data_IF_548988047018
#
_entry.id   IF_548988047018
#
_cell.length_a   1.000
_cell.length_b   1.000
_cell.length_c   1.000
_cell.angle_alpha   90.00
_cell.angle_beta   90.00
_cell.angle_gamma   90.00
#
_symmetry.space_group_name_H-M   'P 1'
#
loop_
_entity.id
_entity.type
_entity.pdbx_description
1 polymer ?
#
# COMPACT_ATOMS: atom_id res chain seq x y z
N UNK A 1 -74.73 60.88 -22.93
CA UNK A 1 -73.66 60.44 -24.01
C UNK A 1 -71.92 60.49 -23.10
N UNK A 2 -71.42 59.21 -23.55
CA UNK A 2 -70.21 59.07 -22.68
C UNK A 2 -70.04 57.95 -21.43
N UNK A 3 -70.62 56.94 -21.63
CA UNK A 3 -70.28 55.32 -20.81
C UNK A 3 -68.78 55.63 -20.79
N UNK A 4 -69.13 55.32 -18.91
CA UNK A 4 -67.08 55.02 -18.35
C UNK A 4 -67.48 53.74 -18.08
N UNK A 5 -66.78 53.02 -18.33
CA UNK A 5 -66.24 51.26 -17.60
C UNK A 5 -65.14 51.45 -16.40
N UNK A 6 -66.44 50.79 -15.57
CA UNK A 6 -65.22 50.51 -14.59
C UNK A 6 -64.78 48.75 -14.23
N UNK A 7 -63.07 49.16 -14.35
CA UNK A 7 -62.55 47.41 -14.31
C UNK A 7 -62.40 47.17 -13.09
N UNK A 8 -63.47 46.42 -12.73
CA UNK A 8 -62.93 46.11 -11.20
C UNK A 8 -61.44 44.38 -10.87
N UNK A 9 -60.20 45.18 -10.33
CA UNK A 9 -59.18 44.07 -10.12
C UNK A 9 -59.91 43.09 -9.10
N UNK A 10 -59.59 42.14 -9.37
CA UNK A 10 -59.72 40.61 -8.43
C UNK A 10 -58.19 40.81 -7.88
N UNK A 11 -58.28 40.81 -6.91
CA UNK A 11 -56.62 40.12 -6.81
C UNK A 11 -56.84 38.64 -6.41
N UNK A 12 -56.51 37.52 -6.73
CA UNK A 12 -55.79 36.79 -6.47
C UNK A 12 -54.76 36.03 -5.82
N UNK A 13 -54.77 36.14 -4.23
CA UNK A 13 -53.76 35.19 -3.23
C UNK A 13 -53.85 34.22 -3.50
N UNK A 14 -52.62 33.99 -4.41
CA UNK A 14 -52.16 32.63 -4.73
C UNK A 14 -50.93 32.16 -3.63
N UNK A 15 -51.38 31.49 -2.43
CA UNK A 15 -50.58 30.91 -1.57
C UNK A 15 -49.61 29.99 -1.94
N UNK A 16 -48.39 30.37 -2.11
CA UNK A 16 -46.80 29.55 -2.58
C UNK A 16 -46.55 28.30 -1.26
N UNK A 17 -47.56 28.01 -1.03
CA UNK A 17 -46.21 26.29 -0.67
C UNK A 17 -45.08 25.99 -0.74
N UNK A 18 -44.45 26.91 -0.21
CA UNK A 18 -43.19 26.46 -0.19
C UNK A 18 -42.33 24.81 -0.22
N UNK A 19 -42.47 23.65 -1.15
CA UNK A 19 -42.09 22.79 -0.78
C UNK A 19 -40.34 22.61 -0.69
N UNK A 20 -39.96 22.09 0.64
CA UNK A 20 -38.60 22.08 0.99
C UNK A 20 -37.63 21.64 -0.19
N UNK A 21 -37.12 22.41 -0.32
CA UNK A 21 -35.77 21.96 -1.58
C UNK A 21 -35.16 21.02 -1.06
N UNK A 22 -35.19 19.79 -1.59
CA UNK A 22 -34.20 18.86 -0.96
C UNK A 22 -33.49 18.78 -1.62
N UNK A 23 -32.40 19.42 -0.94
CA UNK A 23 -30.84 19.55 -1.15
C UNK A 23 -30.20 18.61 -2.00
N UNK A 24 -29.98 18.07 -2.83
CA UNK A 24 -29.27 17.32 -3.41
C UNK A 24 -28.15 17.38 -3.60
N UNK A 25 -27.67 16.20 -2.17
CA UNK A 25 -26.26 16.38 -2.13
C UNK A 25 -25.57 15.58 -2.81
N UNK A 26 -25.34 16.55 -4.25
CA UNK A 26 -24.69 16.18 -5.00
C UNK A 26 -23.24 16.46 -5.48
N UNK A 27 -22.68 15.89 -4.75
CA UNK A 27 -20.99 15.98 -4.14
C UNK A 27 -20.49 14.76 -4.65
N UNK A 28 -19.91 13.14 -5.52
CA UNK A 28 -20.37 12.36 -5.97
C UNK A 28 -18.69 12.57 -6.88
N UNK A 29 -17.85 12.76 -6.81
CA UNK A 29 -16.82 13.33 -7.98
C UNK A 29 -16.78 11.97 -8.66
N UNK A 30 -16.37 11.84 -9.86
CA UNK A 30 -16.51 10.93 -10.75
C UNK A 30 -15.57 9.06 -9.87
N UNK A 31 -14.94 9.65 -9.10
CA UNK A 31 -14.03 8.00 -8.08
C UNK A 31 -15.08 7.80 -7.51
N UNK A 32 -15.88 8.00 -6.84
CA UNK A 32 -16.89 7.55 -5.79
C UNK A 32 -18.05 6.97 -6.94
N UNK A 33 -18.19 7.01 -8.02
CA UNK A 33 -18.90 6.32 -8.98
C UNK A 33 -19.66 4.97 -8.49
N UNK A 34 -20.28 4.50 -8.21
CA UNK A 34 -20.41 3.07 -7.70
C UNK A 34 -20.41 2.65 -6.69
N UNK A 35 -19.71 3.52 -5.33
CA UNK A 35 -19.50 3.28 -4.25
C UNK A 35 -20.97 3.64 -3.44
N UNK A 36 -20.64 2.72 -2.65
CA UNK A 36 -21.93 2.60 -1.38
C UNK A 36 -21.38 3.58 -0.35
N UNK A 37 -22.57 3.72 0.85
CA UNK A 37 -22.40 4.40 2.20
C UNK A 37 -22.44 3.27 2.81
N UNK A 38 -21.31 3.21 3.76
CA UNK A 38 -21.87 1.91 5.06
C UNK A 38 -20.66 1.65 6.17
N UNK A 39 -20.73 0.18 6.42
CA UNK A 39 -19.14 0.07 7.03
C UNK A 39 -18.97 -0.64 6.30
N UNK A 40 -17.35 -1.29 5.28
CA UNK A 40 -16.81 -2.18 5.02
C UNK A 40 -16.54 -3.57 5.53
N UNK A 41 -16.81 -4.20 5.50
CA UNK A 41 -16.62 -5.74 5.91
C UNK A 41 -15.17 -6.19 6.09
N UNK A 42 -14.42 -6.02 6.32
CA UNK A 42 -12.62 -5.73 6.63
C UNK A 42 -12.99 -7.10 7.31
N UNK A 43 -11.87 -8.20 7.08
CA UNK A 43 -11.74 -8.89 7.72
C UNK A 43 -10.09 -8.67 8.47
N UNK A 44 -9.02 -8.32 7.69
CA UNK A 44 -8.16 -8.09 8.04
C UNK A 44 -7.36 -6.54 7.24
N UNK A 45 -6.46 -5.54 8.36
CA UNK A 45 -6.23 -4.83 7.45
C UNK A 45 -4.90 -5.27 6.99
N UNK A 46 -4.46 -4.79 5.62
CA UNK A 46 -3.15 -4.70 5.12
C UNK A 46 -2.61 -4.37 4.25
N UNK A 47 -1.72 -4.37 3.28
CA UNK A 47 -1.44 -3.07 2.53
C UNK A 47 -2.05 -1.90 1.97
N UNK A 48 -1.71 -0.28 1.75
CA UNK A 48 -2.42 0.44 1.50
C UNK A 48 -1.77 1.20 0.69
N UNK A 49 -2.50 2.26 -0.27
CA UNK A 49 -2.16 2.88 -1.38
C UNK A 49 -3.19 3.73 -1.22
N UNK A 50 -2.94 5.49 -1.75
CA UNK A 50 -3.82 6.50 -2.15
C UNK A 50 -3.68 6.46 -3.54
N UNK A 51 -5.07 6.44 -4.26
CA UNK A 51 -5.25 6.78 -5.81
C UNK A 51 -6.17 8.19 -5.81
N UNK A 52 -6.40 8.34 -6.67
CA UNK A 52 -7.08 9.37 -6.79
C UNK A 52 -8.11 10.19 -6.17
N UNK A 53 -8.29 11.47 -6.19
CA UNK A 53 -9.16 12.93 -5.05
C UNK A 53 -8.78 11.94 -3.67
N UNK A 54 -8.06 11.30 -3.00
CA UNK A 54 -7.69 11.02 -2.03
C UNK A 54 -8.70 9.57 -1.61
N UNK A 55 -8.78 9.20 -2.10
CA UNK A 55 -9.17 7.48 -2.19
C UNK A 55 -7.95 6.74 -1.74
N UNK A 56 -8.45 5.50 -0.60
CA UNK A 56 -7.87 5.28 -0.11
C UNK A 56 -8.23 3.51 -0.38
N UNK A 57 -7.45 2.57 -0.75
CA UNK A 57 -7.38 1.51 -1.34
C UNK A 57 -6.80 0.60 -0.36
N UNK A 58 -7.18 -0.56 0.15
CA UNK A 58 -7.00 -1.04 1.50
C UNK A 58 -6.72 -2.36 1.30
N UNK A 59 -6.05 -3.55 1.15
CA UNK A 59 -6.15 -5.08 0.81
C UNK A 59 -6.15 -5.69 2.38
N UNK A 60 -7.08 -6.63 2.23
CA UNK A 60 -7.99 -6.74 3.10
C UNK A 60 -7.61 -8.61 2.57
N UNK A 61 -6.29 -9.51 2.72
CA UNK A 61 -5.76 -10.43 2.85
C UNK A 61 -6.86 -11.89 3.33
N UNK A 62 -7.58 -11.56 4.30
CA UNK A 62 -8.28 -12.89 4.82
C UNK A 62 -9.97 -13.05 3.65
N UNK A 63 -9.88 -11.07 3.58
CA UNK A 63 -11.10 -11.40 2.65
C UNK A 63 -10.65 -11.67 1.53
N UNK A 64 -9.69 -11.84 1.27
CA UNK A 64 -9.44 -11.97 -0.38
C UNK A 64 -9.86 -10.57 -1.32
N UNK A 65 -9.85 -9.43 -0.70
CA UNK A 65 -10.38 -8.35 -1.26
C UNK A 65 -9.58 -7.14 -1.01
N UNK A 66 -10.09 -6.20 -2.06
CA UNK A 66 -9.77 -4.83 -1.94
C UNK A 66 -10.63 -3.80 -2.00
N UNK A 67 -10.40 -3.20 -0.63
CA UNK A 67 -11.71 -2.06 -0.58
C UNK A 67 -11.22 -1.06 -1.25
N UNK A 68 -11.67 0.39 -1.85
CA UNK A 68 -11.67 1.76 -2.26
C UNK A 68 -12.65 2.51 -0.88
N UNK A 69 -12.27 3.25 -0.26
CA UNK A 69 -12.69 3.82 0.64
C UNK A 69 -12.72 5.70 0.84
N UNK A 70 -13.24 6.14 0.34
CA UNK A 70 -13.40 7.51 0.68
C UNK A 70 -13.45 8.24 2.02
N UNK A 71 -12.29 8.84 2.42
CA UNK A 71 -12.00 9.19 3.43
C UNK A 71 -12.16 10.77 4.27
N UNK A 72 -13.07 11.20 2.81
CA UNK A 72 -13.28 12.78 2.52
C UNK A 72 -12.29 13.74 3.34
N UNK A 73 -10.51 13.23 2.91
CA UNK A 73 -9.49 14.02 3.54
C UNK A 73 -8.74 14.39 2.62
N UNK A 74 -9.44 15.37 1.87
CA UNK A 74 -8.91 16.52 0.73
C UNK A 74 -8.38 17.76 1.04
N UNK A 75 -8.47 18.29 2.14
CA UNK A 75 -7.79 19.26 2.51
C UNK A 75 -6.68 19.54 2.18
N UNK A 76 -5.90 19.78 1.29
CA UNK A 76 -4.40 20.31 0.93
C UNK A 76 -4.02 21.24 1.87
N UNK A 77 -2.83 20.48 2.49
CA UNK A 77 -2.07 21.12 3.60
C UNK A 77 -0.46 20.62 3.18
N UNK A 78 0.62 21.16 3.67
CA UNK A 78 1.59 20.96 3.45
C UNK A 78 2.39 20.87 4.92
N UNK A 79 3.22 19.97 5.10
CA UNK A 79 4.16 19.67 6.24
C UNK A 79 5.46 20.52 6.09
N UNK A 80 5.44 21.12 6.74
CA UNK A 80 6.78 21.77 6.73
C UNK A 80 7.94 21.37 8.27
N UNK A 81 7.80 20.98 8.51
CA UNK A 81 8.26 20.41 10.11
C UNK A 81 8.18 18.85 10.15
N UNK A 82 9.78 18.06 10.58
CA UNK A 82 9.44 16.92 11.10
C UNK A 82 8.10 16.58 12.22
N UNK A 83 7.66 15.10 11.79
CA UNK A 83 6.28 14.64 12.37
C UNK A 83 7.09 13.46 13.56
N UNK A 84 7.76 13.19 14.48
CA UNK A 84 8.32 12.17 15.48
C UNK A 84 7.64 11.89 16.29
N UNK A 85 7.14 10.62 16.22
CA UNK A 85 6.60 9.24 17.89
C UNK A 85 7.05 8.68 18.20
N UNK A 86 8.13 8.90 18.97
CA UNK A 86 8.64 8.10 20.16
C UNK A 86 7.74 7.00 20.58
N UNK A 87 8.19 5.83 20.29
CA UNK A 87 7.17 4.98 21.16
C UNK A 87 5.64 4.59 20.71
N UNK A 88 5.41 4.92 18.96
CA UNK A 88 4.27 5.06 18.63
C UNK A 88 3.62 3.79 18.78
N UNK A 89 4.13 2.66 19.04
CA UNK A 89 3.35 1.14 19.48
C UNK A 89 2.74 1.02 20.71
N UNK A 90 3.52 1.84 21.75
CA UNK A 90 2.91 2.08 22.83
C UNK A 90 1.83 3.05 23.09
N UNK A 91 1.76 3.82 22.24
CA UNK A 91 0.73 5.42 21.95
C UNK A 91 -0.55 4.53 21.53
N UNK A 92 -0.47 3.45 20.67
CA UNK A 92 -0.92 2.69 20.05
C UNK A 92 -1.86 1.65 20.97
N UNK A 93 -0.53 0.99 21.38
CA UNK A 93 -1.64 0.12 22.90
C UNK A 93 -2.40 0.98 23.68
N UNK A 94 -2.00 2.01 24.16
CA UNK A 94 -2.45 2.69 25.26
C UNK A 94 -4.13 3.08 24.75
N UNK A 95 -4.44 3.79 23.14
CA UNK A 95 -5.11 4.11 22.48
C UNK A 95 -6.45 3.17 22.26
N UNK A 96 -5.67 1.77 22.03
CA UNK A 96 -6.83 0.28 21.59
C UNK A 96 -7.11 -0.12 22.88
N UNK A 97 -6.88 0.04 23.76
CA UNK A 97 -6.97 -0.49 25.06
C UNK A 97 -6.13 -2.32 24.58
N UNK A 98 -4.65 -2.18 24.41
CA UNK A 98 -4.36 -3.43 25.04
C UNK A 98 -2.48 -3.26 25.16
N UNK A 99 -1.72 -4.12 24.94
CA UNK A 99 -0.27 -3.94 25.05
C UNK A 99 0.51 -4.12 23.66
N UNK A 100 1.70 -2.82 23.86
CA UNK A 100 2.30 -2.91 22.66
C UNK A 100 2.93 -4.20 21.73
N UNK A 101 2.79 -5.42 22.47
CA UNK A 101 2.83 -6.64 21.93
C UNK A 101 1.75 -7.02 21.01
N UNK A 102 0.47 -6.58 21.45
CA UNK A 102 -0.32 -6.92 21.18
C UNK A 102 -0.57 -5.82 19.74
N UNK A 103 -0.19 -4.69 19.53
CA UNK A 103 0.12 -3.95 17.88
C UNK A 103 0.77 -4.33 16.59
N UNK A 104 0.26 -4.54 16.25
CA UNK A 104 0.87 -4.43 14.29
C UNK A 104 0.62 -3.61 13.86
N UNK A 105 1.55 -2.40 13.26
CA UNK A 105 1.25 -1.64 12.34
C UNK A 105 1.72 -2.82 10.78
N UNK A 106 0.45 -3.04 10.29
CA UNK A 106 0.35 -3.52 8.97
C UNK A 106 0.81 -3.01 7.72
N UNK A 107 0.65 -1.70 7.88
CA UNK A 107 1.30 -0.77 6.74
C UNK A 107 1.17 0.44 7.16
N UNK A 108 1.90 1.76 5.85
CA UNK A 108 1.80 2.99 6.14
C UNK A 108 1.36 3.86 4.84
N UNK A 109 0.43 4.56 4.90
CA UNK A 109 0.35 5.26 3.16
C UNK A 109 0.27 6.78 3.76
N UNK A 110 0.85 7.63 3.00
CA UNK A 110 0.53 9.00 2.79
C UNK A 110 -0.85 9.43 2.03
N UNK A 111 -1.69 10.44 2.46
CA UNK A 111 -2.50 10.75 1.49
C UNK A 111 -1.67 12.13 0.35
N UNK A 112 -1.41 11.81 -0.48
CA UNK A 112 -1.07 12.96 -0.82
C UNK A 112 -1.36 14.47 -1.15
N UNK A 113 -2.69 14.37 -1.26
CA UNK A 113 -3.39 15.89 -0.91
C UNK A 113 -3.12 16.57 0.73
N UNK A 114 -3.76 15.94 1.67
CA UNK A 114 -3.92 16.01 2.87
C UNK A 114 -2.12 16.19 3.76
N UNK A 115 -1.26 15.56 2.82
CA UNK A 115 -0.38 15.21 3.79
C UNK A 115 -0.54 14.55 5.18
N UNK A 116 -1.89 14.05 5.20
CA UNK A 116 -2.01 13.27 6.40
C UNK A 116 -1.51 11.33 6.49
N UNK A 117 -0.58 11.17 7.23
CA UNK A 117 -0.29 9.87 7.38
C UNK A 117 -1.45 8.91 7.88
N UNK A 118 -1.65 7.43 7.11
CA UNK A 118 -2.31 6.84 7.40
C UNK A 118 -1.60 5.27 8.27
N UNK A 119 -2.01 4.68 9.42
CA UNK A 119 -1.69 3.42 9.60
C UNK A 119 -2.54 2.25 9.47
N UNK A 120 -2.56 1.51 8.97
CA UNK A 120 -3.36 -0.43 8.77
C UNK A 120 -2.48 -0.67 10.11
N UNK A 121 -3.56 -0.98 11.55
CA UNK A 121 -3.23 -0.96 12.27
C UNK A 121 -3.85 -2.82 12.94
N UNK A 122 -3.30 -3.77 13.24
CA UNK A 122 -4.13 -5.08 13.80
C UNK A 122 -4.08 -4.65 15.24
N UNK A 123 -5.11 -5.09 16.28
CA UNK A 123 -5.15 -5.28 17.38
C UNK A 123 -5.53 -6.73 17.45
N UNK A 124 -4.30 -7.09 18.62
CA UNK A 124 -4.47 -8.69 18.82
C UNK A 124 -4.74 -8.72 20.19
N UNK A 125 -5.41 -9.80 20.56
CA UNK A 125 -6.39 -10.20 21.44
C UNK A 125 -5.30 -11.08 22.10
N UNK A 126 -4.12 -11.98 21.98
CA UNK A 126 -2.96 -12.58 22.23
C UNK A 126 -1.74 -12.61 22.39
N UNK A 127 -1.13 -13.02 22.67
CA UNK A 127 0.75 -12.85 22.77
C UNK A 127 1.11 -13.15 21.54
N UNK A 128 1.97 -12.86 20.95
CA UNK A 128 2.67 -13.70 19.81
C UNK A 128 3.27 -14.55 20.47
N UNK A 129 3.42 -15.93 19.98
CA UNK A 129 4.23 -16.83 20.68
C UNK A 129 5.36 -17.20 20.27
N UNK A 130 6.34 -16.01 19.56
CA UNK A 130 7.14 -15.73 19.04
C UNK A 130 8.44 -14.92 19.99
N UNK A 131 9.27 -15.60 20.56
CA UNK A 131 10.34 -15.14 21.30
C UNK A 131 11.83 -14.78 20.18
N UNK A 132 12.35 -14.24 20.39
CA UNK A 132 12.41 -12.39 20.41
C UNK A 132 12.79 -12.01 18.84
N UNK A 133 12.27 -11.14 18.50
CA UNK A 133 12.43 -10.59 17.29
C UNK A 133 12.01 -11.45 16.14
N UNK A 134 10.82 -11.14 15.45
CA UNK A 134 10.68 -11.82 14.19
C UNK A 134 11.55 -11.15 12.85
N UNK A 135 12.33 -11.94 12.37
CA UNK A 135 13.48 -11.95 11.56
C UNK A 135 12.71 -10.91 9.37
N UNK A 136 10.88 -11.60 9.71
CA UNK A 136 10.34 -10.92 8.64
C UNK A 136 9.75 -10.39 9.01
N UNK A 137 8.95 -9.32 8.40
CA UNK A 137 8.10 -8.20 8.02
C UNK A 137 7.25 -8.48 9.27
N UNK A 138 6.67 -7.95 10.25
CA UNK A 138 5.56 -8.11 11.08
C UNK A 138 4.27 -8.31 10.33
N UNK A 139 4.29 -7.34 9.51
CA UNK A 139 2.91 -7.23 8.55
C UNK A 139 2.74 -8.06 7.59
N UNK A 140 2.90 -9.42 7.64
CA UNK A 140 2.85 -10.41 6.99
C UNK A 140 2.38 -11.52 7.73
N UNK A 141 2.43 -11.68 9.31
CA UNK A 141 1.68 -12.13 10.22
C UNK A 141 0.28 -11.68 10.55
N UNK A 142 -0.46 -11.30 9.70
CA UNK A 142 -2.06 -11.16 10.47
C UNK A 142 -2.74 -12.26 10.70
N UNK A 143 -3.04 -12.13 12.09
CA UNK A 143 -3.59 -13.22 12.81
C UNK A 143 -4.61 -12.88 12.33
N UNK A 144 -5.42 -14.18 12.46
CA UNK A 144 -6.83 -14.68 11.85
C UNK A 144 -7.75 -14.01 13.38
N UNK A 145 -7.63 -13.83 14.36
CA UNK A 145 -8.47 -13.16 15.27
C UNK A 145 -8.19 -11.79 15.90
N UNK A 146 -7.22 -11.02 14.66
CA UNK A 146 -6.94 -9.49 14.87
C UNK A 146 -8.15 -8.16 14.08
N UNK A 147 -8.69 -7.62 15.26
CA UNK A 147 -9.21 -6.30 14.77
C UNK A 147 -8.30 -5.54 13.82
N UNK A 148 -9.12 -5.20 12.46
CA UNK A 148 -8.07 -4.31 11.75
C UNK A 148 -8.72 -2.58 12.26
N UNK A 149 -7.99 -1.48 13.04
CA UNK A 149 -8.02 -0.53 13.50
C UNK A 149 -7.38 -0.01 11.66
N UNK A 150 -7.66 1.55 11.52
CA UNK A 150 -7.34 2.59 10.39
C UNK A 150 -7.18 3.68 11.92
N UNK A 151 -5.45 3.80 11.59
CA UNK A 151 -5.25 5.38 12.37
C UNK A 151 -4.70 6.43 11.45
N UNK A 152 -5.26 7.94 11.59
CA UNK A 152 -5.11 8.60 11.02
C UNK A 152 -4.03 9.47 12.02
N UNK A 153 -2.51 9.96 11.87
CA UNK A 153 -1.42 10.92 12.17
C UNK A 153 -1.58 11.67 11.74
N UNK A 154 -1.74 13.08 12.21
CA UNK A 154 -2.03 14.54 11.98
C UNK A 154 -0.68 15.06 12.11
N UNK A 155 -0.65 16.20 10.91
CA UNK A 155 0.68 17.30 11.14
C UNK A 155 1.17 17.40 12.36
N UNK A 156 0.41 17.63 13.36
CA UNK A 156 0.71 17.46 14.80
C UNK A 156 0.99 16.84 15.73
N UNK A 157 1.24 15.41 14.87
CA UNK A 157 1.73 14.16 15.09
C UNK A 157 0.86 13.45 16.15
N UNK A 158 -0.90 14.00 16.20
CA UNK A 158 -1.80 12.91 16.75
C UNK A 158 -2.23 11.92 16.41
N UNK A 159 -2.89 10.93 16.94
CA UNK A 159 -2.78 9.73 16.63
C UNK A 159 -4.63 10.20 17.07
N UNK A 160 -5.17 9.46 15.71
CA UNK A 160 -6.42 9.44 15.61
C UNK A 160 -7.64 8.62 14.87
N UNK A 161 -8.35 7.36 15.81
CA UNK A 161 -8.92 6.55 14.74
C UNK A 161 -9.93 7.51 13.86
N UNK A 162 -9.78 6.28 12.61
CA UNK A 162 -10.83 6.24 11.56
C UNK A 162 -12.18 5.75 11.78
N UNK A 163 -13.17 6.25 12.44
CA UNK A 163 -14.21 5.05 12.44
C UNK A 163 -14.83 4.86 10.66
N UNK A 164 -14.25 3.65 10.33
CA UNK A 164 -15.06 3.28 8.76
C UNK A 164 -16.28 2.89 9.21
N UNK A 165 -17.54 3.44 9.79
CA UNK A 165 -18.84 2.56 9.94
C UNK A 165 -19.81 3.52 9.27
N UNK A 166 -19.59 4.42 8.32
CA UNK A 166 -20.16 5.72 7.61
C UNK A 166 -19.42 6.05 6.86
N UNK A 167 -18.62 5.47 5.47
CA UNK A 167 -17.85 5.89 4.60
C UNK A 167 -18.25 5.66 3.26
N UNK A 168 -18.25 6.31 2.02
CA UNK A 168 -18.35 5.21 0.74
C UNK A 168 -17.59 4.60 0.47
N UNK A 169 -17.33 3.65 0.09
CA UNK A 169 -16.97 2.46 -0.21
C UNK A 169 -17.10 1.72 -1.57
N UNK A 170 -15.98 0.87 -2.07
CA UNK A 170 -16.13 -0.03 -2.98
C UNK A 170 -15.34 -1.58 -2.48
N UNK A 171 -15.86 -2.17 -3.28
CA UNK A 171 -14.91 -3.73 -3.04
C UNK A 171 -14.98 -4.50 -4.10
N UNK A 172 -13.53 -4.78 -4.36
CA UNK A 172 -13.26 -5.88 -5.48
C UNK A 172 -12.71 -7.28 -5.01
N UNK A 173 -13.40 -8.38 -5.09
CA UNK A 173 -13.20 -9.55 -5.12
C UNK A 173 -12.27 -9.95 -5.78
N UNK A 174 -11.02 -10.82 -5.20
CA UNK A 174 -9.40 -10.93 -6.23
C UNK A 174 -10.02 -12.97 -6.44
N UNK A 175 -9.89 -12.92 -7.76
CA UNK A 175 -9.61 -14.18 -8.11
C UNK A 175 -8.79 -15.23 -7.48
N UNK A 176 -8.83 -16.26 -7.62
CA UNK A 176 -7.51 -17.52 -7.73
C UNK A 176 -7.35 -17.30 -6.38
N UNK A 177 -8.15 -17.22 -5.42
CA UNK A 177 -7.22 -17.09 -3.91
C UNK A 177 -7.24 -17.71 -3.30
N UNK A 178 -6.07 -18.17 -2.27
CA UNK A 178 -5.68 -19.69 -1.62
C UNK A 178 -7.20 -19.79 -0.88
N UNK A 179 -7.67 -20.64 -0.03
CA UNK A 179 -8.68 -21.00 0.67
C UNK A 179 -7.67 -20.84 1.89
N UNK A 180 -8.66 -20.36 3.39
CA UNK A 180 -7.99 -19.83 4.72
C UNK A 180 -7.43 -21.59 5.13
N UNK A 181 -8.13 -22.48 4.90
CA UNK A 181 -8.03 -24.04 5.78
C UNK A 181 -7.05 -24.84 4.44
N UNK A 182 -6.61 -24.23 3.81
CA UNK A 182 -5.44 -24.91 2.79
C UNK A 182 -4.24 -24.93 3.73
N UNK A 183 -3.55 -26.34 4.05
CA UNK A 183 -2.68 -26.63 4.53
C UNK A 183 -0.89 -26.37 3.76
N UNK A 184 -1.46 -25.30 2.97
CA UNK A 184 -0.01 -24.90 2.42
C UNK A 184 0.90 -24.00 2.41
N UNK A 185 2.10 -24.58 3.40
CA UNK A 185 2.97 -23.43 4.16
C UNK A 185 3.91 -22.92 2.93
N UNK A 186 4.28 -21.89 3.44
CA UNK A 186 5.16 -20.78 2.65
C UNK A 186 6.68 -21.13 2.77
N UNK A 187 7.91 -21.23 2.07
CA UNK A 187 8.94 -21.69 2.31
C UNK A 187 9.48 -20.90 3.76
N UNK A 188 8.53 -20.30 4.53
CA UNK A 188 9.15 -19.11 5.80
C UNK A 188 7.92 -19.35 7.03
N UNK A 189 7.11 -20.57 6.66
CA UNK A 189 5.53 -20.53 7.95
C UNK A 189 4.67 -20.02 7.75
N UNK A 190 4.43 -18.62 7.00
CA UNK A 190 3.39 -18.29 7.05
C UNK A 190 2.37 -18.91 6.14
N UNK A 191 0.83 -19.14 6.42
CA UNK A 191 -0.30 -19.65 5.45
C UNK A 191 0.36 -19.41 3.51
N UNK A 192 -0.18 -20.26 3.15
CA UNK A 192 -0.43 -19.17 1.95
C UNK A 192 -1.62 -18.15 1.29
N UNK A 193 -2.32 -18.13 1.90
CA UNK A 193 -3.40 -17.35 2.31
C UNK A 193 -3.06 -15.77 2.73
N UNK A 194 -1.79 -15.84 3.51
CA UNK A 194 -1.69 -14.29 3.86
C UNK A 194 -0.82 -13.44 3.10
N UNK A 195 -0.17 -14.44 2.10
CA UNK A 195 0.24 -13.81 1.74
C UNK A 195 -0.84 -13.48 0.16
N UNK A 196 -1.66 -13.69 0.02
CA UNK A 196 -2.68 -13.46 -1.31
C UNK A 196 -2.56 -11.99 -1.60
N UNK A 197 -1.98 -11.13 -0.52
CA UNK A 197 -2.13 -9.38 -1.00
C UNK A 197 -1.10 -8.97 -0.02
N UNK A 198 0.66 -9.04 -0.54
CA UNK A 198 1.35 -8.25 -0.38
C UNK A 198 1.76 -7.05 -0.48
N UNK A 199 1.44 -6.53 -1.12
CA UNK A 199 1.86 -4.93 -1.48
C UNK A 199 0.66 -4.33 -2.73
N UNK A 200 0.37 -2.92 -2.42
CA UNK A 200 -0.82 -2.29 -3.09
C UNK A 200 -0.02 -0.63 -4.01
N UNK A 201 -0.06 -0.70 -5.56
CA UNK A 201 -0.02 0.39 -5.64
C UNK A 201 -0.82 0.86 -6.85
N UNK A 202 -1.29 2.20 -7.33
CA UNK A 202 -1.88 3.03 -8.06
C UNK A 202 -1.28 4.19 -8.80
N UNK A 203 -1.45 3.36 -10.58
CA UNK A 203 -1.32 4.42 -11.35
C UNK A 203 -2.17 4.43 -12.59
N UNK A 204 -2.04 5.23 -13.63
CA UNK A 204 -2.67 5.60 -14.10
C UNK A 204 -4.25 4.57 -14.57
N UNK A 205 -5.02 5.17 -13.54
CA UNK A 205 -6.33 4.62 -13.65
C UNK A 205 -6.72 3.33 -13.05
N UNK A 206 -5.39 2.53 -12.72
CA UNK A 206 -5.27 1.16 -12.04
C UNK A 206 -4.95 0.58 -11.03
N UNK A 207 -5.36 0.17 -10.02
CA UNK A 207 -4.61 -0.24 -9.03
C UNK A 207 -3.90 -2.00 -9.65
N UNK A 208 -2.71 -1.63 -9.18
CA UNK A 208 -2.27 -2.87 -8.85
C UNK A 208 -1.75 -3.48 -7.29
N UNK A 209 -2.16 -5.01 -7.51
CA UNK A 209 -2.04 -6.07 -6.48
C UNK A 209 -1.02 -7.41 -6.26
N UNK A 210 0.03 -6.88 -5.93
CA UNK A 210 0.76 -7.96 -5.46
C UNK A 210 0.32 -8.92 -4.85
N UNK A 211 0.65 -10.15 -4.74
CA UNK A 211 0.61 -11.22 -3.80
C UNK A 211 0.56 -12.59 -4.40
N UNK A 212 0.33 -13.76 -3.84
CA UNK A 212 0.14 -14.96 -4.40
C UNK A 212 -1.27 -15.43 -5.06
N UNK A 213 -1.77 -16.38 -5.73
CA UNK A 213 -2.97 -17.02 -6.58
C UNK A 213 -2.39 -18.65 -6.36
N UNK A 214 -3.59 -19.35 -6.45
CA UNK A 214 -4.02 -20.59 -6.48
C UNK A 214 -3.44 -21.20 -7.72
N UNK A 215 -2.66 -20.52 -8.57
CA UNK A 215 -2.15 -21.18 -9.94
C UNK A 215 -1.40 -21.77 -10.24
N UNK A 216 -0.73 -21.96 -11.07
CA UNK A 216 0.57 -22.32 -11.26
C UNK A 216 1.86 -21.61 -11.11
N UNK A 217 1.34 -20.42 -11.99
CA UNK A 217 2.55 -19.36 -11.61
C UNK A 217 1.67 -18.46 -10.75
N UNK A 218 1.91 -19.11 -9.17
CA UNK A 218 1.67 -18.78 -7.85
C UNK A 218 1.69 -17.42 -7.28
N UNK A 219 2.95 -16.73 -7.75
CA UNK A 219 3.60 -15.27 -8.08
C UNK A 219 2.34 -14.61 -9.07
N UNK A 220 1.54 -13.63 -8.41
CA UNK A 220 1.06 -12.37 -9.48
C UNK A 220 1.18 -11.59 -9.24
N UNK A 221 0.90 -10.78 -10.09
CA UNK A 221 0.36 -9.13 -10.27
C UNK A 221 -1.00 -8.99 -10.73
N UNK A 222 -1.67 -8.11 -10.26
CA UNK A 222 -3.57 -8.14 -10.49
C UNK A 222 -3.59 -6.55 -10.75
N UNK A 223 -4.17 -6.51 -11.81
CA UNK A 223 -4.69 -5.29 -11.93
C UNK A 223 -5.92 -5.18 -12.27
N UNK A 224 -6.51 -3.69 -11.27
CA UNK A 224 -7.83 -3.61 -11.37
C UNK A 224 -8.23 -1.95 -12.00
N UNK A 225 -9.08 -1.82 -12.81
CA UNK A 225 -9.72 -0.81 -12.94
C UNK A 225 -10.51 -0.07 -11.87
N UNK A 226 -10.02 1.26 -11.79
CA UNK A 226 -10.62 1.98 -10.84
C UNK A 226 -11.40 3.19 -11.49
N UNK A 227 -12.40 3.89 -11.31
CA UNK A 227 -13.65 2.93 -10.14
C UNK A 227 -13.94 1.55 -10.62
N UNK A 228 -14.31 0.35 -9.25
CA UNK A 228 -14.10 -1.15 -9.77
C UNK A 228 -14.94 -1.45 -10.52
N UNK A 229 -15.09 -1.82 -11.70
CA UNK A 229 -16.36 -3.30 -12.47
C UNK A 229 -15.86 -4.59 -12.13
N UNK A 230 -17.35 -5.31 -11.88
CA UNK A 230 -17.49 -6.72 -11.94
C UNK A 230 -16.48 -7.48 -13.53
N UNK A 231 -15.77 -8.20 -13.37
CA UNK A 231 -14.92 -8.91 -13.91
C UNK A 231 -13.72 -7.45 -14.67
N UNK A 232 -13.47 -6.96 -13.96
CA UNK A 232 -12.36 -5.97 -13.90
C UNK A 232 -11.05 -6.07 -13.85
N UNK A 233 -10.99 -7.60 -13.14
CA UNK A 233 -9.64 -7.70 -12.53
C UNK A 233 -8.78 -8.91 -14.06
N UNK A 234 -7.60 -8.37 -14.19
CA UNK A 234 -6.56 -8.67 -14.80
C UNK A 234 -5.45 -9.24 -14.17
N UNK A 235 -4.84 -10.68 -14.42
CA UNK A 235 -3.84 -11.61 -13.66
C UNK A 235 -3.05 -11.76 -14.46
N UNK A 236 -1.29 -11.36 -13.83
CA UNK A 236 -0.57 -12.15 -14.86
C UNK A 236 0.34 -12.53 -13.54
N UNK A 237 0.84 -14.06 -14.52
CA UNK A 237 1.46 -14.85 -13.20
C UNK A 237 2.97 -14.50 -13.68
N UNK A 238 3.87 -14.60 -12.64
CA UNK A 238 5.38 -13.55 -13.06
C UNK A 238 6.22 -14.75 -12.31
N UNK A 239 7.22 -15.07 -13.02
CA UNK A 239 8.60 -15.63 -13.00
C UNK A 239 9.58 -14.93 -12.79
N UNK A 240 10.70 -15.16 -11.79
CA UNK A 240 11.81 -14.87 -11.85
C UNK A 240 12.81 -15.33 -11.72
N UNK A 241 14.20 -14.94 -12.39
CA UNK A 241 15.46 -16.03 -11.93
C UNK A 241 15.77 -15.71 -10.76
N UNK A 242 15.63 -16.42 -9.83
CA UNK A 242 16.48 -16.33 -8.23
C UNK A 242 18.23 -16.56 -8.33
N UNK A 243 18.89 -15.65 -8.13
CA UNK A 243 20.44 -16.20 -8.75
C UNK A 243 20.75 -17.09 -7.50
N UNK A 244 20.25 -16.92 -6.32
CA UNK A 244 20.78 -17.71 -4.78
C UNK A 244 19.99 -18.69 -4.71
N UNK A 245 19.04 -19.26 -5.42
CA UNK A 245 18.94 -20.38 -5.91
C UNK A 245 19.11 -21.17 -7.26
N UNK A 246 19.58 -20.68 -7.77
CA UNK A 246 20.44 -21.12 -9.46
C UNK A 246 19.00 -21.02 -10.41
N UNK A 247 17.93 -20.95 -10.17
CA UNK A 247 16.51 -21.25 -10.77
C UNK A 247 15.48 -19.82 -11.09
N UNK A 248 14.85 -20.08 -11.89
CA UNK A 248 13.54 -19.53 -12.00
C UNK A 248 12.74 -19.88 -11.26
N UNK A 249 11.68 -19.15 -10.23
CA UNK A 249 10.65 -18.95 -9.40
C UNK A 249 9.60 -18.62 -9.88
N UNK A 250 8.40 -19.29 -9.87
CA UNK A 250 6.89 -18.78 -10.06
C UNK A 250 6.18 -18.86 -8.97
N UNK A 251 6.95 -19.42 -7.73
CA UNK A 251 5.68 -19.30 -6.19
C UNK A 251 6.15 -18.18 -5.29
N UNK A 252 7.70 -17.20 -5.57
CA UNK A 252 7.76 -16.37 -4.89
C UNK A 252 6.93 -15.23 -4.69
N UNK A 253 6.50 -15.04 -3.82
CA UNK A 253 5.68 -13.70 -3.42
C UNK A 253 6.95 -12.37 -4.14
N UNK A 254 6.06 -11.28 -4.68
CA UNK A 254 6.41 -9.64 -4.75
C UNK A 254 6.28 -9.30 -3.41
N UNK A 255 7.25 -8.98 -2.50
CA UNK A 255 7.18 -8.70 -1.01
C UNK A 255 7.09 -7.08 -1.16
N UNK A 256 7.51 -6.41 -1.69
CA UNK A 256 7.29 -4.99 -2.72
C UNK A 256 7.17 -4.49 -3.59
N UNK A 257 6.93 -3.72 -4.44
CA UNK A 257 6.90 -2.82 -5.80
C UNK A 257 6.53 -1.19 -6.21
N UNK A 258 7.64 -1.10 -7.04
CA UNK A 258 7.18 0.42 -7.51
C UNK A 258 6.87 0.46 -9.13
N UNK A 259 5.52 1.27 -9.78
CA UNK A 259 5.46 1.30 -10.45
C UNK A 259 6.41 2.53 -10.96
N UNK A 260 7.49 2.16 -12.15
CA UNK A 260 8.35 3.25 -12.64
C UNK A 260 8.42 3.27 -13.74
N UNK A 261 9.67 4.33 -14.54
CA UNK A 261 9.57 4.23 -16.04
C UNK A 261 11.22 4.75 -15.85
N UNK A 262 11.62 3.22 -16.95
CA UNK A 262 12.69 3.09 -17.65
C UNK A 262 13.07 3.56 -19.06
N UNK A 263 13.80 4.52 -19.41
CA UNK A 263 13.96 5.02 -20.52
C UNK A 263 12.07 5.44 -21.13
N UNK A 264 11.73 6.53 -20.20
CA UNK A 264 10.25 6.39 -20.33
C UNK A 264 9.58 5.70 -21.04
N UNK A 265 9.24 4.04 -20.50
CA UNK A 265 8.63 2.70 -20.81
C UNK A 265 8.25 2.47 -19.39
N UNK A 266 6.54 2.22 -19.23
CA UNK A 266 6.11 2.06 -17.63
C UNK A 266 6.67 0.92 -17.63
N UNK A 267 7.02 0.19 -16.36
CA UNK A 267 7.51 -0.80 -15.71
C UNK A 267 7.06 -0.87 -14.07
N UNK A 268 6.79 -2.26 -14.10
CA UNK A 268 6.92 -2.71 -12.52
C UNK A 268 8.55 -3.19 -12.11
N UNK A 269 8.96 -2.02 -11.13
CA UNK A 269 10.30 -2.82 -10.27
C UNK A 269 9.80 -3.23 -8.58
N UNK A 270 10.03 -5.04 -9.18
CA UNK A 270 9.76 -5.56 -8.31
C UNK A 270 10.70 -6.26 -7.52
N UNK A 271 10.41 -6.26 -6.10
CA UNK A 271 11.58 -7.15 -5.14
C UNK A 271 10.68 -7.95 -4.12
N UNK A 272 11.74 -8.92 -4.29
CA UNK A 272 11.62 -10.65 -3.98
C UNK A 272 11.92 -10.88 -2.28
N UNK A 273 11.59 -11.35 -1.89
CA UNK A 273 12.10 -12.48 -0.75
C UNK A 273 13.38 -12.94 -0.71
N UNK A 274 14.46 -13.10 -0.30
CA UNK A 274 15.69 -13.13 -0.45
C UNK A 274 16.53 -12.09 -1.58
N UNK A 275 15.23 -11.30 -1.93
CA UNK A 275 16.02 -10.23 -2.91
C UNK A 275 16.33 -10.20 -3.99
N UNK A 276 16.13 -10.61 -5.12
CA UNK A 276 15.95 -10.54 -6.33
C UNK A 276 15.10 -9.37 -6.76
N UNK A 277 15.34 -8.16 -7.25
CA UNK A 277 15.24 -7.55 -7.92
C UNK A 277 14.70 -7.20 -9.38
N UNK A 278 13.51 -7.44 -10.01
CA UNK A 278 13.39 -7.66 -11.35
C UNK A 278 12.23 -6.45 -11.89
N UNK A 279 12.66 -6.48 -13.18
CA UNK A 279 11.66 -5.07 -14.11
C UNK A 279 10.88 -6.26 -14.87
N UNK A 280 9.43 -5.92 -15.17
CA UNK A 280 8.56 -6.29 -15.56
C UNK A 280 7.88 -5.07 -15.99
N UNK A 281 7.86 -5.17 -17.70
CA UNK A 281 7.16 -4.05 -19.20
C UNK A 281 5.45 -4.11 -18.50
N UNK A 282 5.32 -2.89 -18.33
CA UNK A 282 3.79 -3.27 -18.28
C UNK A 282 3.19 -3.20 -19.38
N UNK A 283 3.74 -3.02 -20.51
CA UNK A 283 2.87 -3.25 -21.73
C UNK A 283 2.94 -4.29 -22.50
N UNK A 284 3.74 -5.44 -22.15
CA UNK A 284 3.89 -6.37 -22.36
C UNK A 284 3.17 -7.03 -21.21
N UNK A 285 2.96 -6.33 -20.15
CA UNK A 285 1.45 -7.51 -19.29
C UNK A 285 0.43 -7.76 -19.45
N UNK A 286 0.01 -6.62 -20.27
CA UNK A 286 -1.47 -6.16 -20.48
C UNK A 286 -1.73 -7.57 -21.88
N UNK A 287 -0.57 -7.87 -22.33
CA UNK A 287 -1.15 -9.16 -23.83
C UNK A 287 -0.87 -10.53 -22.62
N UNK A 288 -0.27 -11.17 -21.73
CA UNK A 288 0.35 -12.34 -21.59
C UNK A 288 -0.07 -12.75 -19.81
N UNK A 289 -0.59 -13.54 -20.24
CA UNK A 289 -1.56 -14.39 -18.82
C UNK A 289 -0.30 -14.63 -17.74
N UNK A 290 1.06 -14.98 -18.23
CA UNK A 290 2.27 -15.35 -17.87
C UNK A 290 3.58 -14.51 -18.21
N UNK A 291 4.35 -13.97 -17.13
CA UNK A 291 5.33 -12.83 -17.55
C UNK A 291 6.71 -13.66 -17.10
N UNK A 292 7.82 -13.22 -17.68
CA UNK A 292 9.17 -14.14 -17.17
C UNK A 292 10.00 -12.37 -16.83
N UNK A 293 10.24 -12.10 -15.79
CA UNK A 293 10.93 -10.53 -15.46
C UNK A 293 12.45 -10.95 -15.47
N UNK A 294 12.67 -9.50 -15.57
CA UNK A 294 14.60 -9.79 -16.47
C UNK A 294 14.79 -8.95 -14.68
N UNK A 295 15.87 -9.84 -14.10
CA UNK A 295 16.16 -10.18 -12.75
C UNK A 295 17.47 -9.02 -12.86
N UNK A 296 17.48 -8.10 -12.43
CA UNK A 296 18.42 -6.98 -12.71
C UNK A 296 19.60 -6.96 -11.02
N UNK A 297 18.86 -7.47 -10.15
CA UNK A 297 20.14 -7.26 -8.93
C UNK A 297 19.52 -8.51 -8.10
N UNK A 298 20.65 -8.99 -7.30
CA UNK A 298 20.75 -10.04 -6.44
C UNK A 298 20.90 -9.13 -5.18
N UNK A 299 20.31 -8.34 -4.08
CA UNK A 299 20.88 -7.57 -2.82
C UNK A 299 21.15 -8.30 -1.95
N UNK A 300 21.00 -9.64 -1.55
CA UNK A 300 22.15 -10.69 -0.84
C UNK A 300 20.58 -11.44 -0.25
N UNK A 301 21.22 -12.77 -0.19
CA UNK A 301 20.16 -13.49 -0.01
C UNK A 301 20.49 -13.69 1.91
N UNK A 302 18.72 -14.23 2.58
CA UNK A 302 18.52 -14.21 3.62
C UNK A 302 18.22 -12.76 4.49
N UNK A 303 17.43 -11.56 3.35
CA UNK A 303 17.21 -10.31 3.53
C UNK A 303 16.17 -10.29 3.04
N UNK A 304 14.81 -9.79 3.33
CA UNK A 304 14.00 -9.11 2.86
C UNK A 304 13.59 -7.75 2.78
N UNK A 305 13.26 -7.40 1.03
CA UNK A 305 13.18 -5.78 1.20
C UNK A 305 11.20 -5.81 1.98
N UNK A 306 10.57 -5.01 2.75
CA UNK A 306 9.98 -4.80 3.18
C UNK A 306 8.98 -3.50 2.46
N UNK A 307 9.79 -2.27 2.07
CA UNK A 307 9.21 -1.29 1.51
C UNK A 307 9.87 -0.59 0.51
N UNK A 308 9.40 0.15 -0.45
CA UNK A 308 9.74 0.54 -1.15
C UNK A 308 9.08 2.01 -1.96
N UNK A 309 10.18 3.05 -2.32
CA UNK A 309 9.60 4.40 -2.59
C UNK A 309 10.87 4.86 -3.59
N UNK A 310 10.12 5.67 -4.71
CA UNK A 310 11.26 6.91 -5.46
C UNK A 310 11.09 8.19 -4.67
N UNK A 311 12.10 8.59 -5.16
CA UNK A 311 12.41 10.25 -4.58
C UNK A 311 13.78 11.07 -5.15
N UNK A 312 13.58 12.10 -5.59
CA UNK A 312 14.16 13.08 -6.37
C UNK A 312 15.21 14.02 -5.35
N UNK A 313 16.60 13.54 -5.88
CA UNK A 313 17.47 14.31 -5.28
C UNK A 313 18.83 15.14 -5.79
N UNK A 314 19.06 16.57 -6.02
CA UNK A 314 19.66 17.08 -6.31
C UNK A 314 19.26 16.53 -8.47
N UNK A 315 18.09 16.79 -9.06
CA UNK A 315 17.74 16.27 -10.44
C UNK A 315 17.74 14.90 -10.55
N UNK A 316 18.52 14.07 -9.89
CA UNK A 316 18.65 12.86 -10.22
C UNK A 316 17.28 12.11 -8.92
N UNK A 317 17.05 11.08 -9.80
CA UNK A 317 15.80 9.91 -9.75
C UNK A 317 16.54 8.81 -8.68
N UNK A 318 16.23 8.18 -7.67
CA UNK A 318 16.92 7.51 -6.63
C UNK A 318 15.40 6.60 -6.21
N UNK A 319 15.22 5.06 -5.85
CA UNK A 319 15.13 4.20 -5.29
C UNK A 319 15.23 3.85 -3.33
N UNK A 320 14.74 4.01 -2.59
CA UNK A 320 14.97 3.60 -1.31
C UNK A 320 14.25 2.41 -0.62
N UNK A 321 14.90 1.18 -0.49
CA UNK A 321 14.35 -0.07 -0.01
C UNK A 321 14.75 -0.07 1.06
N UNK A 322 13.66 -0.34 1.79
CA UNK A 322 13.75 -0.93 3.61
C UNK A 322 13.90 -2.52 3.29
N UNK A 323 14.58 -2.76 4.44
CA UNK A 323 14.86 -4.31 4.64
C UNK A 323 14.87 -5.10 5.64
N UNK A 324 14.62 -6.33 6.06
CA UNK A 324 14.72 -6.80 7.45
C UNK A 324 16.08 -6.86 8.47
N UNK A 325 17.38 -7.33 7.54
CA UNK A 325 18.39 -7.74 7.98
C UNK A 325 19.81 -7.07 7.55
N UNK A 326 19.17 -5.80 6.64
CA UNK A 326 20.12 -4.90 5.80
C UNK A 326 19.68 -3.28 6.05
N UNK A 327 20.70 -2.12 5.95
CA UNK A 327 20.21 -1.46 6.45
C UNK A 327 19.50 -0.52 5.15
N UNK A 328 18.66 0.45 4.87
CA UNK A 328 18.13 1.06 3.69
C UNK A 328 19.36 1.00 2.66
N UNK A 329 18.45 0.69 1.49
CA UNK A 329 18.99 0.83 0.26
C UNK A 329 18.94 1.73 -0.67
N UNK A 330 19.70 2.23 -1.41
CA UNK A 330 19.43 3.75 -2.17
C UNK A 330 20.41 3.07 -3.41
N UNK A 331 19.45 3.61 -4.21
CA UNK A 331 19.50 2.45 -5.72
C UNK A 331 19.19 3.77 -6.83
N UNK A 332 20.30 4.19 -7.92
CA UNK A 332 19.91 5.22 -8.89
C UNK A 332 18.85 5.07 -9.76
N UNK A 333 18.15 5.28 -10.22
CA UNK A 333 17.42 5.36 -11.45
C UNK A 333 18.24 5.24 -12.35
N UNK A 334 19.35 5.95 -12.83
CA UNK A 334 20.21 5.65 -14.05
C UNK A 334 20.88 4.19 -14.24
N UNK A 335 21.02 3.67 -13.09
CA UNK A 335 21.96 2.32 -12.75
C UNK A 335 21.18 1.16 -13.01
N UNK A 336 19.79 1.61 -12.99
CA UNK A 336 18.43 0.37 -13.07
C UNK A 336 18.23 0.32 -14.39
N UNK A 337 18.42 1.80 -15.24
CA UNK A 337 18.65 2.16 -16.62
C UNK A 337 19.11 1.22 -17.44
N UNK A 338 20.85 1.03 -16.79
CA UNK A 338 21.90 0.59 -17.44
C UNK A 338 21.55 -1.20 -17.10
N UNK A 339 20.97 -1.47 -16.17
CA UNK A 339 21.21 -2.57 -15.90
C UNK A 339 20.59 -3.76 -17.03
N UNK A 340 21.88 -4.77 -16.67
CA UNK A 340 21.63 -5.75 -17.48
C UNK A 340 20.99 -7.25 -16.93
N UNK A 341 20.27 -8.21 -17.33
CA UNK A 341 19.75 -9.30 -17.11
C UNK A 341 20.94 -10.21 -16.09
N UNK A 342 20.41 -10.45 -15.10
CA UNK A 342 21.53 -11.30 -14.58
C UNK A 342 20.65 -13.33 -14.50
N UNK A 343 21.23 -13.88 -15.40
CA UNK A 343 20.57 -15.06 -15.98
C UNK A 343 21.78 -16.39 -15.03
N UNK A 344 22.83 -16.01 -14.69
CA UNK A 344 24.15 -17.02 -13.97
C UNK A 344 23.68 -17.02 -12.08
N UNK A 345 23.77 -17.67 -11.63
CA UNK A 345 23.61 -18.03 -10.04
C UNK A 345 25.23 -17.06 -9.69
N UNK A 346 24.66 -16.81 -8.25
CA UNK A 346 25.47 -16.21 -7.45
C UNK A 346 26.40 -17.15 -6.89
N UNK A 347 27.83 -17.06 -6.77
CA UNK A 347 28.73 -18.09 -6.23
C UNK A 347 28.76 -18.65 -4.81
N UNK A 348 28.38 -17.42 -3.72
CA UNK A 348 28.35 -17.77 -2.60
C UNK A 348 27.15 -16.72 -2.09
N UNK A 349 26.35 -17.29 -1.02
CA UNK A 349 25.44 -17.00 -0.01
C UNK A 349 25.85 -15.19 0.77
N UNK A 350 24.75 -14.92 0.06
CA UNK A 350 24.71 -13.39 0.68
C UNK A 350 25.48 -12.40 -0.17
N UNK A 351 26.11 -12.71 -1.32
CA UNK A 351 26.85 -12.33 -2.29
C UNK A 351 25.26 -11.21 -3.09
N UNK A 352 25.80 -10.37 -3.30
CA UNK A 352 25.55 -8.82 -4.33
C UNK A 352 25.99 -9.02 -5.26
N UNK A 353 25.57 -8.89 -6.28
CA UNK A 353 25.56 -8.82 -8.03
C UNK A 353 24.30 -7.61 -8.37
N UNK A 354 24.89 -7.04 -10.03
CA UNK A 354 23.79 -6.48 -10.74
C UNK A 354 23.84 -5.38 -10.51
N UNK A 355 22.63 -4.63 -9.98
CA UNK A 355 22.50 -3.33 -9.57
C UNK A 355 22.97 -2.68 -8.25
N UNK A 356 24.02 -2.09 -8.25
CA UNK A 356 24.83 -1.17 -7.29
C UNK A 356 23.88 -0.44 -6.52
N UNK A 357 23.98 -0.52 -5.00
CA UNK A 357 23.27 0.39 -3.92
C UNK A 357 24.37 0.78 -3.37
N UNK A 358 24.06 2.38 -2.40
CA UNK A 358 24.33 3.16 -1.65
C UNK A 358 23.57 2.68 -0.10
N UNK A 359 24.51 2.11 0.75
CA UNK A 359 23.58 1.68 2.24
C UNK A 359 23.50 3.12 2.56
N UNK A 360 22.13 3.05 3.29
CA UNK A 360 21.88 4.11 4.37
C UNK A 360 21.04 3.85 5.55
N UNK A 361 21.66 4.78 6.59
CA UNK A 361 21.80 4.44 7.80
C UNK A 361 20.15 4.36 8.60
N UNK A 362 19.94 3.35 8.94
CA UNK A 362 18.56 3.10 9.24
C UNK A 362 17.80 1.58 9.74
N UNK A 363 18.84 1.33 10.26
CA UNK A 363 18.67 -0.45 10.34
C UNK A 363 16.98 -0.48 11.60
N UNK A 364 16.24 -1.24 11.27
CA UNK A 364 15.11 -1.78 11.51
C UNK A 364 13.93 -0.68 10.72
N UNK A 365 14.37 -0.13 9.57
CA UNK A 365 13.13 0.34 9.09
C UNK A 365 12.28 -0.32 8.42
N UNK A 366 10.51 -0.64 9.01
CA UNK A 366 9.79 -1.75 8.69
C UNK A 366 8.43 -1.07 7.63
N UNK A 367 7.99 0.30 7.62
CA UNK A 367 7.00 0.76 6.66
C UNK A 367 8.02 2.57 5.98
N UNK A 368 7.72 2.41 4.97
CA UNK A 368 7.92 4.07 4.53
C UNK A 368 7.44 4.83 3.57
N UNK A 369 7.02 5.83 3.76
CA UNK A 369 6.27 6.54 2.32
C UNK A 369 6.64 8.01 2.41
N UNK A 370 6.88 8.22 0.83
CA UNK A 370 7.18 9.60 0.88
C UNK A 370 5.73 10.45 1.29
N UNK A 371 6.57 11.41 2.22
CA UNK A 371 5.36 12.46 2.74
C UNK A 371 5.30 13.68 1.68
N UNK A 372 6.42 14.38 1.73
CA UNK A 372 6.29 15.32 0.35
C UNK A 372 7.54 15.28 -0.18
N UNK A 373 8.06 16.57 -0.80
CA UNK A 373 9.46 16.87 -1.80
C UNK A 373 10.69 16.73 -0.44
N UNK A 374 10.12 17.23 0.79
CA UNK A 374 11.01 17.08 1.75
C UNK A 374 11.47 16.29 2.71
N UNK A 375 10.42 15.23 2.73
CA UNK A 375 10.34 14.12 3.86
C UNK A 375 10.39 13.04 3.39
N UNK A 376 10.78 11.68 3.85
CA UNK A 376 9.89 10.88 4.15
C UNK A 376 9.29 10.49 5.37
N UNK A 377 8.41 9.65 5.13
CA UNK A 377 8.18 9.01 6.75
C UNK A 377 8.44 7.80 7.10
N UNK A 378 9.08 7.20 8.26
CA UNK A 378 9.52 5.85 8.71
C UNK A 378 8.95 5.12 9.92
N UNK A 379 8.13 3.96 9.60
CA UNK A 379 8.23 3.09 10.92
C UNK A 379 9.52 2.34 11.26
N UNK A 380 10.03 2.59 12.14
CA UNK A 380 11.52 1.72 12.59
C UNK A 380 11.61 1.51 14.01
N UNK A 381 11.93 0.16 14.16
CA UNK A 381 11.98 -0.64 15.39
C UNK A 381 13.16 -0.07 15.51
N UNK A 382 12.86 0.56 17.45
CA UNK A 382 14.65 0.37 18.24
C UNK A 382 15.01 -0.79 18.53
N UNK A 383 16.25 -1.00 17.66
CA UNK A 383 17.03 -2.06 18.09
C UNK A 383 17.54 -2.56 19.70
N UNK A 384 17.45 -1.41 20.32
CA UNK A 384 17.80 -2.02 21.69
C UNK A 384 16.69 -2.11 22.67
N UNK A 385 15.45 -1.36 22.27
CA UNK A 385 14.31 -1.56 23.11
C UNK A 385 13.26 -2.45 22.74
N UNK A 386 13.09 -3.03 21.31
CA UNK A 386 12.11 -3.32 20.26
C UNK A 386 10.94 -2.65 20.33
N UNK A 387 10.77 -1.56 20.70
CA UNK A 387 9.63 -0.42 20.22
C UNK A 387 9.66 0.26 19.07
N UNK A 388 8.21 0.75 18.65
CA UNK A 388 8.66 1.20 17.70
C UNK A 388 8.52 2.60 17.35
N UNK A 389 8.92 3.05 16.74
CA UNK A 389 8.57 5.20 16.54
C UNK A 389 8.53 5.24 14.86
N UNK A 390 7.71 6.23 14.85
CA UNK A 390 7.58 6.82 14.21
C UNK A 390 8.31 7.85 13.97
N UNK A 391 9.12 8.09 12.28
CA UNK A 391 10.02 9.45 12.28
C UNK A 391 9.79 10.07 11.02
N UNK A 392 9.98 11.31 10.53
CA UNK A 392 9.64 11.97 9.48
C UNK A 392 11.04 12.60 9.08
N UNK A 393 11.94 11.68 8.29
CA UNK A 393 13.39 12.14 7.67
C UNK A 393 13.48 13.19 6.83
N UNK A 394 14.46 14.40 6.89
CA UNK A 394 14.69 14.77 5.52
C UNK A 394 14.76 14.65 4.67
N UNK A 395 14.68 14.92 3.10
CA UNK A 395 15.18 13.86 1.94
C UNK A 395 16.48 14.08 1.83
N UNK A 396 17.05 14.93 1.94
CA UNK A 396 18.26 15.63 1.40
C UNK A 396 19.25 14.02 2.72
N UNK A 397 18.82 13.61 3.54
CA UNK A 397 19.91 12.37 4.30
C UNK A 397 19.62 11.30 3.49
N UNK A 398 18.83 10.85 2.63
CA UNK A 398 19.04 9.54 1.74
C UNK A 398 19.80 9.87 -0.04
#
# INVERSE_FOLDING_TARGET
>A
MKLRAIIQFLLSLATILGLPSMMSASGGGAMTAGMTLGAPDIKSGGPMAFGPEGILFMGDTQGAAVFAIDLNDRVSNTVSKPIDIIGIDKKLAAMLGTTPDGILINDLAVNPISQNIYLSVSRRTGRLGFDPIPIYPVSRLIAADSAPVLIKVTKKGALEEVPLIKVMFSKAMLSNQFKPDAKIESLWGEAQWQLTITHLAYVDGQLFVAGLSNEEFSSTLRRLTFPFKQGGEETTGLEVFHTAHERYETRAPIDTFLPFHIKGKPVVLAAYGCTPLAVFPLDEMKQKKQMRGKTIAELGSGNQPIDMISFKRDGKEYILISNTNRSMMRISAEDIERAEPITTPVKESNQTVGVKYAPIAGAGALQLDKLNDQFVVIINRDLQTGGLNMRTTPMDHF
#
